data_IF_236888884055
#
_entry.id   IF_236888884055
#
_cell.length_a   1.000
_cell.length_b   1.000
_cell.length_c   1.000
_cell.angle_alpha   90.00
_cell.angle_beta   90.00
_cell.angle_gamma   90.00
#
_symmetry.space_group_name_H-M   'P 1'
#
loop_
_entity.id
_entity.type
_entity.pdbx_description
1 polymer ?
#
# COMPACT_ATOMS: atom_id res chain seq x y z
N UNK A 1 14.13 17.81 14.91
CA UNK A 1 12.87 18.07 14.24
C UNK A 1 13.20 17.77 12.64
N UNK A 2 12.97 16.85 11.59
CA UNK A 2 12.71 16.50 10.46
C UNK A 2 11.30 17.44 9.64
N UNK A 3 11.71 18.43 8.95
CA UNK A 3 10.85 18.97 8.44
C UNK A 3 10.64 19.36 6.86
N UNK A 4 9.96 18.00 6.65
CA UNK A 4 9.98 17.51 5.17
C UNK A 4 8.75 16.32 5.00
N UNK A 5 8.90 16.38 3.58
CA UNK A 5 8.65 14.44 3.44
C UNK A 5 9.92 14.05 2.41
N UNK A 6 9.53 12.68 3.62
CA UNK A 6 10.97 11.93 3.10
C UNK A 6 10.54 11.01 1.73
N UNK A 7 10.92 10.52 0.37
CA UNK A 7 10.10 9.86 0.00
C UNK A 7 10.74 8.53 0.00
N UNK A 8 10.21 7.35 0.10
CA UNK A 8 10.25 6.00 0.03
C UNK A 8 9.57 5.28 -1.29
N UNK A 9 10.26 4.93 -1.97
CA UNK A 9 9.35 4.12 -3.40
C UNK A 9 9.99 2.77 -3.46
N UNK A 10 8.66 2.08 -3.86
CA UNK A 10 9.00 0.67 -3.68
C UNK A 10 8.80 0.15 -5.23
N UNK A 11 9.76 -0.23 -5.82
CA UNK A 11 9.77 -1.17 -7.47
C UNK A 11 9.02 -2.43 -6.54
N UNK A 12 8.25 -2.97 -8.00
CA UNK A 12 7.62 -4.42 -7.50
C UNK A 12 8.01 -5.00 -9.04
N UNK A 13 8.51 -5.95 -9.12
CA UNK A 13 7.70 -6.75 -10.00
C UNK A 13 9.28 -7.65 -10.42
N UNK A 14 10.05 -8.16 -11.61
CA UNK A 14 10.60 -9.59 -11.95
C UNK A 14 11.92 -9.14 -12.40
N UNK A 15 12.82 -8.64 -11.69
CA UNK A 15 13.89 -8.00 -11.46
C UNK A 15 15.03 -8.70 -12.28
N UNK A 16 14.99 -10.65 -11.93
CA UNK A 16 15.57 -11.34 -12.72
C UNK A 16 15.59 -11.25 -14.20
N UNK A 17 14.13 -10.98 -15.00
CA UNK A 17 13.70 -11.29 -16.18
C UNK A 17 14.34 -10.65 -17.22
N UNK A 18 14.64 -10.92 -18.22
CA UNK A 18 15.40 -10.35 -19.32
C UNK A 18 14.70 -9.03 -19.97
N UNK A 19 15.57 -7.66 -19.56
CA UNK A 19 15.10 -6.39 -19.77
C UNK A 19 14.08 -5.69 -18.56
N UNK A 20 14.27 -6.56 -17.79
CA UNK A 20 13.43 -5.86 -16.07
C UNK A 20 13.70 -4.57 -15.94
N UNK A 21 14.97 -4.14 -15.46
CA UNK A 21 15.58 -2.78 -15.54
C UNK A 21 16.09 -2.14 -17.36
N UNK A 22 14.54 -1.74 -17.88
CA UNK A 22 14.75 -0.57 -18.70
C UNK A 22 15.38 0.17 -18.76
N UNK A 23 16.16 1.15 -20.28
CA UNK A 23 17.03 2.25 -19.05
C UNK A 23 16.24 3.44 -18.96
N UNK A 24 15.22 2.96 -19.45
CA UNK A 24 13.87 4.09 -18.43
C UNK A 24 13.62 4.29 -17.11
N UNK A 25 13.20 3.14 -16.34
CA UNK A 25 13.29 2.68 -15.31
C UNK A 25 14.63 2.84 -14.36
N UNK A 26 15.87 2.80 -15.17
CA UNK A 26 17.04 2.98 -14.35
C UNK A 26 17.33 4.14 -14.40
N UNK A 27 17.11 5.34 -15.79
CA UNK A 27 17.15 6.57 -15.54
C UNK A 27 16.27 6.78 -14.38
N UNK A 28 15.03 6.62 -14.24
CA UNK A 28 13.75 6.97 -12.90
C UNK A 28 14.70 6.65 -11.73
N UNK A 29 14.89 5.16 -11.29
CA UNK A 29 15.73 5.19 -10.13
C UNK A 29 17.20 5.86 -9.81
N UNK A 30 17.62 6.32 -11.04
CA UNK A 30 19.35 6.94 -10.41
C UNK A 30 19.15 8.72 -10.01
N UNK A 31 17.56 8.83 -10.46
CA UNK A 31 17.07 10.14 -10.54
C UNK A 31 16.86 10.53 -8.87
N UNK A 32 15.51 9.02 -8.39
CA UNK A 32 15.50 8.70 -7.11
C UNK A 32 16.27 9.50 -6.15
N UNK A 33 16.99 8.18 -6.79
CA UNK A 33 18.64 8.15 -5.39
C UNK A 33 19.46 9.36 -5.41
N UNK A 34 19.59 10.44 -6.39
CA UNK A 34 20.20 11.55 -6.64
C UNK A 34 19.24 12.80 -6.00
N UNK A 35 17.74 12.52 -5.74
CA UNK A 35 17.03 13.40 -4.82
C UNK A 35 16.79 13.06 -3.32
N UNK A 36 17.76 11.68 -2.92
CA UNK A 36 17.80 11.78 -1.63
C UNK A 36 16.79 9.89 -1.23
N UNK A 37 15.85 10.00 -2.24
CA UNK A 37 14.34 9.02 -2.05
C UNK A 37 15.43 7.87 -1.41
N UNK A 38 14.36 7.11 -0.22
CA UNK A 38 14.98 5.60 -0.52
C UNK A 38 14.36 4.44 -1.42
N UNK A 39 14.82 3.63 -1.75
CA UNK A 39 14.48 3.03 -2.72
C UNK A 39 14.36 1.22 -2.28
N UNK A 40 13.01 0.76 -2.41
CA UNK A 40 13.27 -0.86 -2.14
C UNK A 40 12.66 -1.85 -3.73
N UNK A 41 13.56 -2.72 -3.69
CA UNK A 41 12.97 -3.88 -4.59
C UNK A 41 12.10 -5.20 -4.20
N UNK A 42 10.79 -5.06 -4.00
CA UNK A 42 10.46 -6.39 -3.97
C UNK A 42 10.15 -7.12 -5.03
N UNK A 43 11.07 -8.27 -5.66
CA UNK A 43 11.03 -9.17 -6.28
C UNK A 43 9.90 -10.52 -6.19
N UNK A 44 9.38 -10.53 -6.74
CA UNK A 44 8.34 -11.20 -7.15
C UNK A 44 8.01 -12.02 -9.12
N UNK A 45 7.64 -12.78 -9.44
CA UNK A 45 7.13 -13.21 -10.56
C UNK A 45 6.58 -12.02 -10.99
N UNK A 46 6.47 -11.64 -12.54
CA UNK A 46 5.75 -10.55 -13.00
C UNK A 46 4.44 -11.19 -12.96
N UNK A 47 3.47 -12.13 -12.71
CA UNK A 47 2.28 -12.59 -12.42
C UNK A 47 1.42 -11.74 -11.50
N UNK A 48 2.23 -11.70 -10.29
CA UNK A 48 2.10 -11.21 -9.31
C UNK A 48 2.35 -9.54 -9.25
N UNK A 49 2.96 -9.39 -9.81
CA UNK A 49 3.75 -8.05 -9.78
C UNK A 49 2.75 -6.80 -9.57
N UNK A 50 1.42 -6.80 -9.85
CA UNK A 50 0.32 -6.08 -9.90
C UNK A 50 -0.48 -6.08 -8.60
N UNK A 51 -0.87 -7.59 -8.00
CA UNK A 51 -0.92 -8.16 -6.92
C UNK A 51 -0.26 -7.36 -5.72
N UNK A 52 0.83 -7.40 -5.57
CA UNK A 52 1.89 -7.45 -4.93
C UNK A 52 2.12 -6.05 -4.72
N UNK A 53 2.02 -4.88 -5.82
CA UNK A 53 1.76 -3.78 -5.69
C UNK A 53 0.77 -2.92 -5.57
N UNK A 54 -0.44 -3.46 -4.92
CA UNK A 54 -1.61 -3.32 -4.18
C UNK A 54 -1.30 -3.38 -2.91
N UNK A 55 -1.20 -4.65 -2.13
CA UNK A 55 -1.36 -5.18 -0.76
C UNK A 55 -0.12 -4.41 -0.29
N UNK A 56 1.34 -3.63 -0.78
CA UNK A 56 2.36 -2.91 -0.28
C UNK A 56 1.97 -1.96 0.57
N UNK A 57 1.20 -0.95 0.66
CA UNK A 57 0.57 -0.33 1.34
C UNK A 57 0.05 -0.74 2.85
N UNK A 58 0.31 -1.72 3.19
CA UNK A 58 -0.27 -2.22 4.07
C UNK A 58 1.24 -2.68 4.99
N UNK A 59 2.11 -2.66 4.68
CA UNK A 59 3.50 -2.99 5.02
C UNK A 59 4.06 -1.47 5.59
N UNK A 60 3.18 -0.46 5.32
CA UNK A 60 3.88 1.16 5.84
C UNK A 60 4.44 1.11 7.17
N UNK A 61 4.14 0.16 8.36
CA UNK A 61 3.98 0.17 9.53
C UNK A 61 4.93 -0.87 9.74
N UNK A 62 5.37 -1.24 8.89
CA UNK A 62 6.46 -2.39 9.30
C UNK A 62 7.76 -1.90 8.68
N UNK A 63 7.95 -0.76 7.75
CA UNK A 63 9.09 -0.21 7.50
C UNK A 63 10.16 -0.26 8.55
N UNK A 64 11.55 -0.32 8.48
CA UNK A 64 12.25 -0.56 9.51
C UNK A 64 12.93 0.81 10.30
N UNK A 65 12.66 0.59 11.56
CA UNK A 65 12.95 1.92 11.80
C UNK A 65 14.49 2.99 11.96
N UNK A 66 15.32 2.45 10.77
CA UNK A 66 16.24 3.26 10.49
C UNK A 66 15.99 3.65 9.68
N UNK A 67 14.94 3.70 8.94
CA UNK A 67 14.08 4.36 7.91
C UNK A 67 12.99 5.29 8.45
N UNK A 68 11.84 4.98 9.24
CA UNK A 68 10.81 5.33 10.00
C UNK A 68 10.54 4.69 10.90
N UNK A 69 10.66 5.75 12.27
CA UNK A 69 10.39 5.64 13.66
C UNK A 69 8.76 5.57 13.75
N UNK A 70 8.49 4.76 14.96
CA UNK A 70 6.97 4.87 15.56
C UNK A 70 6.11 5.66 15.60
N UNK A 71 6.88 7.14 15.96
CA UNK A 71 6.45 8.54 16.02
C UNK A 71 6.38 8.82 14.68
N UNK A 72 6.77 8.63 12.98
CA UNK A 72 6.49 9.43 11.98
C UNK A 72 5.08 8.66 11.27
N UNK A 73 5.11 9.87 10.63
CA UNK A 73 3.60 9.31 9.96
C UNK A 73 3.94 9.15 7.95
N UNK A 74 3.40 8.13 7.91
CA UNK A 74 3.48 7.05 6.91
C UNK A 74 1.96 8.24 5.96
N UNK A 75 2.38 8.94 4.63
CA UNK A 75 1.65 8.51 3.34
C UNK A 75 1.98 7.29 2.84
N UNK A 76 0.27 6.62 2.72
CA UNK A 76 0.50 5.73 1.15
C UNK A 76 -0.38 7.08 0.48
N UNK A 77 0.13 6.18 -1.06
CA UNK A 77 -0.85 6.77 -2.07
C UNK A 77 -0.50 6.25 -3.17
N UNK A 78 -1.86 5.79 -3.86
CA UNK A 78 -2.07 5.79 -5.92
C UNK A 78 -1.37 6.46 -6.48
N UNK A 79 -0.85 7.64 -6.60
CA UNK A 79 -0.51 8.59 -7.19
C UNK A 79 0.83 8.46 -7.47
N UNK A 80 0.99 8.85 -8.74
CA UNK A 80 2.85 9.00 -9.52
C UNK A 80 3.28 10.34 -8.68
N UNK A 81 2.81 11.34 -8.38
CA UNK A 81 3.43 12.28 -8.17
C UNK A 81 2.92 12.80 -6.60
N UNK A 82 3.74 13.16 -5.37
CA UNK A 82 2.79 13.26 -4.66
C UNK A 82 4.27 13.97 -3.51
N UNK A 83 3.58 15.04 -2.12
CA UNK A 83 2.83 15.77 -2.46
C UNK A 83 2.66 16.96 -3.42
N UNK A 84 1.37 17.55 -4.45
CA UNK A 84 1.79 18.53 -5.28
C UNK A 84 1.32 19.89 -4.26
N UNK A 85 -0.03 19.66 -3.66
CA UNK A 85 -0.28 20.88 -2.94
C UNK A 85 0.00 20.19 -1.15
N UNK A 86 1.19 21.04 -0.22
CA UNK A 86 1.23 20.42 1.04
C UNK A 86 -0.27 21.02 1.87
N UNK A 87 -0.83 21.83 1.52
CA UNK A 87 -1.58 22.40 2.77
C UNK A 87 -3.01 21.24 2.57
N UNK A 88 -2.90 20.42 1.24
CA UNK A 88 -3.92 19.02 1.44
C UNK A 88 -3.18 17.83 2.36
N UNK A 89 -1.56 17.75 2.82
CA UNK A 89 -1.62 16.71 3.65
C UNK A 89 -1.16 17.45 4.92
N UNK A 90 -1.53 18.80 5.06
CA UNK A 90 -0.83 18.99 6.75
C UNK A 90 -1.88 18.26 7.72
N UNK A 91 -1.54 17.56 8.59
CA UNK A 91 -2.58 16.60 9.82
C UNK A 91 -3.44 17.78 10.42
N UNK A 92 -4.47 17.14 10.58
CA UNK A 92 -5.77 18.06 11.98
C UNK A 92 -4.96 17.67 13.22
N UNK A 93 -4.91 18.78 13.90
CA UNK A 93 -4.88 18.54 15.54
C UNK A 93 -6.44 18.32 15.98
N UNK A 94 -7.05 18.52 15.59
CA UNK A 94 -8.29 17.50 15.82
C UNK A 94 -8.59 15.82 15.36
N UNK A 95 -8.04 15.80 14.96
CA UNK A 95 -7.93 14.01 15.03
C UNK A 95 -6.54 13.21 15.07
N UNK A 96 -6.82 12.19 15.76
CA UNK A 96 -6.30 11.55 16.54
C UNK A 96 -5.49 10.20 15.81
N UNK A 97 -6.12 9.99 14.74
CA UNK A 97 -5.65 8.65 14.06
C UNK A 97 -5.08 9.61 12.47
N UNK A 98 -5.55 10.01 11.79
CA UNK A 98 -4.54 11.06 10.98
C UNK A 98 -5.91 11.27 9.82
N UNK A 99 -5.55 11.13 8.43
CA UNK A 99 -7.04 11.96 7.25
C UNK A 99 -6.88 10.73 5.89
N UNK A 100 -7.53 10.89 5.16
CA UNK A 100 -7.75 10.42 3.75
C UNK A 100 -8.25 10.76 3.01
N UNK A 101 -7.68 10.86 1.70
CA UNK A 101 -8.32 11.53 0.85
C UNK A 101 -8.76 10.98 -0.27
N UNK A 102 -9.82 11.16 -0.37
CA UNK A 102 -10.76 10.99 -2.14
C UNK A 102 -10.37 10.68 -3.00
N UNK A 103 -9.90 9.77 -4.04
CA UNK A 103 -9.77 10.00 -5.24
C UNK A 103 -10.77 9.83 -5.98
N UNK A 104 -11.48 8.20 -6.09
CA UNK A 104 -13.12 8.05 -6.55
C UNK A 104 -13.40 6.46 -5.55
N UNK A 105 -14.72 7.34 -5.85
CA UNK A 105 -15.85 5.71 -5.11
C UNK A 105 -16.09 6.08 -3.94
N UNK A 106 -16.97 5.48 -3.79
CA UNK A 106 -17.29 5.55 -2.17
C UNK A 106 -18.76 4.46 -2.04
N UNK A 107 -18.96 3.72 -1.18
CA UNK A 107 -19.82 2.62 -1.22
C UNK A 107 -19.88 1.51 0.08
N UNK A 108 -20.51 0.86 0.40
CA UNK A 108 -20.58 -0.12 1.13
C UNK A 108 -20.16 -1.34 1.30
N UNK A 109 -19.40 -2.50 1.36
CA UNK A 109 -19.77 -3.45 1.13
C UNK A 109 -20.00 -4.65 2.34
N UNK A 110 -20.10 -5.89 2.02
CA UNK A 110 -20.63 -6.36 3.61
C UNK A 110 -19.65 -8.13 2.89
N UNK A 111 -19.46 -8.49 4.41
CA UNK A 111 -18.43 -9.52 4.18
C UNK A 111 -18.30 -10.06 5.76
N UNK A 112 -19.28 -11.32 5.99
CA UNK A 112 -19.17 -12.45 7.16
C UNK A 112 -20.51 -11.54 8.02
N UNK A 113 -21.34 -11.61 7.23
CA UNK A 113 -22.51 -10.76 8.06
C UNK A 113 -22.15 -8.99 8.88
N UNK A 114 -20.88 -8.60 8.13
CA UNK A 114 -20.67 -7.38 9.10
C UNK A 114 -20.37 -6.72 7.49
N UNK A 115 -21.03 -5.43 7.72
CA UNK A 115 -20.83 -4.17 6.74
C UNK A 115 -19.87 -3.27 6.84
N UNK A 116 -19.01 -3.01 5.56
CA UNK A 116 -17.99 -2.26 6.15
C UNK A 116 -17.63 -1.08 5.46
N UNK A 117 -17.29 0.19 5.55
CA UNK A 117 -17.12 1.17 4.68
C UNK A 117 -16.33 0.79 3.82
N UNK A 118 -16.18 1.47 2.60
CA UNK A 118 -15.51 1.52 1.93
C UNK A 118 -14.53 2.75 1.67
N UNK A 119 -12.85 3.05 1.83
CA UNK A 119 -12.69 4.25 2.29
C UNK A 119 -12.07 4.46 1.11
N UNK A 120 -12.26 5.48 0.49
CA UNK A 120 -11.10 5.42 -1.06
C UNK A 120 -9.93 6.18 -0.63
N UNK A 121 -8.98 4.93 -1.34
CA UNK A 121 -7.62 5.18 -0.65
C UNK A 121 -6.93 5.98 -2.35
N UNK A 122 -6.65 7.39 -2.30
CA UNK A 122 -5.92 8.26 -3.33
C UNK A 122 -4.88 8.74 -2.31
N UNK A 123 -5.00 8.83 -0.68
CA UNK A 123 -4.14 9.51 0.07
C UNK A 123 -4.48 8.73 1.77
N UNK A 124 -3.91 7.91 2.17
CA UNK A 124 -4.01 7.66 3.68
C UNK A 124 -2.58 8.08 5.29
N UNK A 125 -2.72 9.10 5.60
CA UNK A 125 -1.97 9.31 6.26
C UNK A 125 -2.02 8.76 7.19
N UNK A 126 -1.15 7.87 8.37
CA UNK A 126 -1.32 7.37 9.74
C UNK A 126 0.11 7.79 10.29
N UNK A 127 -0.02 7.22 11.96
CA UNK A 127 1.52 7.00 12.20
C UNK A 127 2.04 5.95 11.55
N UNK A 128 3.31 5.31 11.63
CA UNK A 128 3.74 3.88 11.78
C UNK A 128 3.27 3.23 12.59
N UNK A 129 3.52 3.40 14.11
CA UNK A 129 2.47 2.97 14.60
C UNK A 129 0.88 2.42 14.64
N UNK A 130 0.41 3.20 13.98
CA UNK A 130 -1.57 2.89 14.08
C UNK A 130 -0.97 1.88 12.50
N UNK A 131 -0.27 2.06 11.66
CA UNK A 131 -0.57 1.24 10.53
C UNK A 131 -0.12 -0.21 10.99
N UNK A 132 0.71 -0.34 11.93
CA UNK A 132 1.13 -1.61 12.25
C UNK A 132 -0.18 -2.41 13.31
N UNK A 133 -0.47 -1.44 14.27
CA UNK A 133 -1.28 -1.71 14.82
C UNK A 133 -2.92 -2.10 14.09
N UNK A 134 -3.09 -1.55 13.46
CA UNK A 134 -4.76 -1.74 12.14
C UNK A 134 -4.49 -3.77 11.74
N UNK A 135 -3.26 -3.76 11.34
CA UNK A 135 -2.68 -4.98 10.98
C UNK A 135 -2.40 -6.43 12.33
N UNK A 136 -1.66 -5.67 13.33
CA UNK A 136 -1.31 -6.65 14.51
C UNK A 136 -2.74 -7.00 15.09
N UNK A 137 -3.52 -6.60 15.18
CA UNK A 137 -4.57 -6.46 16.30
C UNK A 137 -5.68 -6.94 15.77
N UNK A 138 -5.44 -6.83 14.18
CA UNK A 138 -6.70 -7.21 13.11
C UNK A 138 -7.14 -8.84 13.27
N UNK A 139 -8.71 -8.81 13.04
CA UNK A 139 -8.93 -10.49 13.25
C UNK A 139 -8.29 -11.12 11.79
N UNK A 140 -7.70 -10.74 10.73
CA UNK A 140 -7.00 -11.48 9.93
C UNK A 140 -5.98 -11.69 10.22
N UNK A 141 -5.37 -10.60 10.96
CA UNK A 141 -3.74 -11.22 11.31
C UNK A 141 -4.26 -12.67 12.69
N UNK A 142 -5.14 -13.05 13.06
CA UNK A 142 -5.29 -14.08 14.11
C UNK A 142 -5.55 -15.10 13.16
N UNK A 143 -6.48 -15.04 12.19
CA UNK A 143 -7.22 -16.33 11.45
C UNK A 143 -5.83 -16.72 10.63
N UNK A 144 -4.80 -15.81 10.07
CA UNK A 144 -3.52 -16.60 9.52
C UNK A 144 -2.64 -17.00 10.59
N UNK A 145 -2.49 -16.60 12.01
CA UNK A 145 -1.87 -16.58 13.27
C UNK A 145 -2.13 -18.20 12.89
N UNK A 146 -3.73 -18.38 13.31
CA UNK A 146 -4.28 -19.79 13.67
C UNK A 146 -4.17 -20.73 12.68
N UNK A 147 -3.97 -20.73 11.09
CA UNK A 147 -3.96 -21.25 10.44
C UNK A 147 -2.68 -21.91 10.55
N UNK A 148 -1.66 -20.95 10.32
CA UNK A 148 -0.40 -21.65 10.65
C UNK A 148 0.40 -21.96 11.51
N UNK A 149 -0.15 -22.10 12.90
CA UNK A 149 0.03 -22.38 13.86
C UNK A 149 -1.09 -23.36 14.45
N UNK A 150 -1.94 -24.09 13.46
CA UNK A 150 -2.88 -25.67 14.05
C UNK A 150 -1.80 -26.67 13.17
N UNK A 151 -2.26 -27.53 14.27
CA UNK A 151 -1.84 -29.01 13.54
C UNK A 151 -1.93 -29.55 12.19
N UNK A 152 -0.49 -29.75 11.47
CA UNK A 152 -1.26 -29.90 9.82
C UNK A 152 -2.08 -31.37 9.43
N UNK A 153 -1.87 -31.87 10.43
CA UNK A 153 -2.84 -33.50 10.85
C UNK A 153 -4.52 -33.09 11.25
N UNK A 154 -4.78 -32.38 11.67
CA UNK A 154 -5.80 -32.19 12.05
C UNK A 154 -6.83 -30.74 11.07
N UNK A 155 -5.85 -30.47 10.25
CA UNK A 155 -6.46 -29.39 8.98
C UNK A 155 -7.78 -29.91 8.37
N UNK A 156 -8.85 -29.20 8.35
CA UNK A 156 -9.85 -29.90 7.38
C UNK A 156 -10.64 -28.95 6.49
N UNK A 157 -9.33 -27.84 5.77
CA UNK A 157 -9.31 -27.39 4.53
C UNK A 157 -8.45 -27.59 3.71
N UNK A 158 -8.81 -27.34 2.65
CA UNK A 158 -8.49 -27.36 1.04
C UNK A 158 -7.64 -26.13 0.96
N UNK A 159 -6.56 -26.46 1.52
CA UNK A 159 -5.11 -25.36 1.20
C UNK A 159 -4.29 -26.20 0.24
N UNK A 160 -4.37 -26.24 -0.74
CA UNK A 160 -2.99 -26.58 -1.78
C UNK A 160 -1.71 -25.87 -1.53
N UNK A 161 -2.08 -24.34 -1.27
CA UNK A 161 -1.01 -23.46 -1.40
C UNK A 161 -0.54 -23.27 0.07
N UNK A 162 -1.01 -23.54 1.20
CA UNK A 162 -0.11 -23.70 2.70
C UNK A 162 0.93 -24.78 2.42
N UNK A 163 0.68 -25.82 2.07
CA UNK A 163 1.49 -26.92 1.33
C UNK A 163 2.83 -26.46 0.48
N UNK A 164 2.87 -25.24 -0.60
CA UNK A 164 3.53 -24.67 -0.93
C UNK A 164 4.09 -23.88 -0.28
N UNK A 165 3.71 -22.86 0.96
CA UNK A 165 4.05 -22.13 1.83
C UNK A 165 5.24 -22.66 3.03
N UNK A 166 4.70 -23.89 3.00
CA UNK A 166 5.40 -24.87 3.65
C UNK A 166 6.98 -25.16 3.64
N UNK A 167 6.92 -25.15 2.10
CA UNK A 167 8.01 -25.98 1.29
C UNK A 167 8.86 -24.44 0.83
N UNK A 168 8.24 -23.12 0.73
CA UNK A 168 9.06 -22.07 0.43
C UNK A 168 9.60 -21.79 1.69
N UNK A 169 9.05 -21.19 3.00
CA UNK A 169 9.38 -21.02 4.26
C UNK A 169 9.19 -22.52 5.39
N UNK A 170 10.31 -23.28 5.05
CA UNK A 170 10.68 -24.60 5.83
C UNK A 170 10.53 -24.41 7.15
N UNK A 171 10.88 -23.22 7.81
CA UNK A 171 11.81 -23.06 9.08
C UNK A 171 10.79 -21.71 9.78
N UNK A 172 9.24 -21.31 9.26
CA UNK A 172 8.49 -20.54 9.93
C UNK A 172 7.78 -20.62 10.74
N UNK A 173 7.98 -22.69 11.48
CA UNK A 173 7.71 -22.51 12.75
C UNK A 173 8.74 -22.38 13.70
N UNK A 174 9.72 -22.02 13.32
CA UNK A 174 10.86 -22.05 14.29
C UNK A 174 10.70 -20.47 14.56
N UNK A 175 10.59 -19.58 13.32
CA UNK A 175 10.62 -17.98 13.13
C UNK A 175 9.58 -17.37 14.02
N UNK A 176 8.48 -18.62 14.53
CA UNK A 176 7.44 -18.27 15.83
C UNK A 176 7.44 -18.03 16.93
N UNK A 177 8.92 -18.33 17.50
CA UNK A 177 9.35 -18.68 18.54
C UNK A 177 10.05 -17.22 19.33
N UNK A 178 10.49 -16.46 19.10
CA UNK A 178 11.35 -15.40 19.46
C UNK A 178 9.86 -14.36 19.50
N UNK A 179 9.72 -13.34 20.39
CA UNK A 179 9.20 -12.12 21.08
C UNK A 179 8.63 -10.98 20.01
N UNK A 180 9.17 -11.60 19.03
CA UNK A 180 9.04 -10.40 17.58
C UNK A 180 7.51 -11.35 16.88
N UNK A 181 6.76 -10.47 16.70
CA UNK A 181 5.54 -11.20 16.00
C UNK A 181 5.76 -11.86 14.58
N UNK A 182 5.42 -12.64 14.28
CA UNK A 182 5.83 -13.12 12.94
C UNK A 182 5.77 -11.95 11.70
N UNK A 183 7.30 -11.58 11.37
CA UNK A 183 7.57 -10.56 10.29
C UNK A 183 6.43 -10.48 9.30
N UNK A 184 5.71 -9.50 9.40
CA UNK A 184 4.38 -9.98 8.23
C UNK A 184 5.00 -10.07 6.80
N UNK A 185 5.13 -10.83 6.43
CA UNK A 185 6.13 -11.17 5.21
C UNK A 185 5.08 -10.94 4.03
N UNK A 186 5.34 -9.98 2.82
CA UNK A 186 4.29 -10.20 1.66
C UNK A 186 3.76 -11.36 1.52
N UNK A 187 4.40 -12.74 1.74
CA UNK A 187 3.62 -13.92 1.28
C UNK A 187 2.45 -14.30 2.48
N UNK A 188 2.15 -13.93 3.90
CA UNK A 188 1.62 -14.19 4.51
C UNK A 188 0.34 -13.52 4.60
N UNK A 189 0.42 -12.21 3.37
CA UNK A 189 -0.91 -11.13 3.47
C UNK A 189 -1.35 -11.70 1.90
N UNK A 190 -0.47 -12.12 1.09
CA UNK A 190 -0.75 -12.65 0.34
C UNK A 190 -1.37 -13.90 -0.10
N UNK A 191 -1.49 -14.64 0.58
CA UNK A 191 -1.96 -16.14 1.53
C UNK A 191 -3.08 -15.63 1.85
N UNK A 192 -3.80 -14.34 2.59
CA UNK A 192 -4.60 -14.15 3.47
C UNK A 192 -5.62 -13.45 1.98
N UNK A 193 -4.58 -12.71 1.26
CA UNK A 193 -5.94 -12.35 0.35
C UNK A 193 -6.56 -13.26 -0.70
N UNK A 194 -5.79 -14.27 -0.99
CA UNK A 194 -5.81 -15.56 -2.69
C UNK A 194 -6.96 -16.00 -1.50
N UNK A 195 -6.60 -16.63 -0.11
CA UNK A 195 -7.82 -17.08 0.78
C UNK A 195 -9.04 -16.59 0.52
N UNK A 196 -8.77 -15.54 0.88
CA UNK A 196 -10.28 -14.66 1.30
C UNK A 196 -10.86 -14.24 0.08
N UNK A 197 -9.99 -13.73 -0.99
CA UNK A 197 -10.87 -13.21 -2.33
C UNK A 197 -10.23 -13.73 -3.26
N UNK A 198 -10.53 -15.02 -2.81
CA UNK A 198 -10.09 -16.01 -4.22
C UNK A 198 -10.68 -15.82 -5.32
N UNK A 199 -12.02 -15.51 -5.45
CA UNK A 199 -12.89 -15.63 -6.93
C UNK A 199 -12.18 -14.20 -7.29
N UNK A 200 -11.57 -12.80 -6.89
CA UNK A 200 -11.22 -11.91 -6.95
C UNK A 200 -10.04 -11.91 -7.90
N UNK A 201 -8.75 -12.35 -6.32
CA UNK A 201 -7.28 -12.53 -6.75
C UNK A 201 -6.76 -13.42 -7.33
N UNK A 202 -7.58 -14.73 -8.15
CA UNK A 202 -7.13 -15.80 -9.25
C UNK A 202 -7.40 -14.68 -10.03
N UNK A 203 -8.00 -13.66 -10.39
CA UNK A 203 -8.59 -13.00 -11.90
C UNK A 203 -7.28 -12.25 -12.23
N UNK A 204 -7.62 -12.43 -13.62
CA UNK A 204 -6.82 -11.16 -14.34
C UNK A 204 -6.93 -10.05 -13.81
N UNK A 205 -6.46 -9.07 -13.86
CA UNK A 205 -6.63 -7.25 -13.08
C UNK A 205 -6.54 -6.90 -14.37
N UNK A 206 -7.61 -6.35 -15.05
CA UNK A 206 -7.40 -5.12 -15.23
C UNK A 206 -8.16 -3.76 -14.62
N UNK A 207 -7.89 -2.88 -15.05
CA UNK A 207 -8.42 -1.54 -14.50
C UNK A 207 -9.85 -1.26 -14.74
N UNK A 208 -10.30 -0.95 -13.44
CA UNK A 208 -11.49 -0.55 -13.06
C UNK A 208 -12.38 -2.23 -12.55
N UNK A 209 -11.61 -3.54 -12.60
CA UNK A 209 -12.26 -4.52 -12.42
C UNK A 209 -12.10 -4.62 -10.22
N UNK A 210 -13.26 -5.40 -10.13
CA UNK A 210 -13.58 -5.54 -8.71
C UNK A 210 -12.02 -6.36 -7.95
N UNK A 211 -11.04 -6.49 -9.11
CA UNK A 211 -9.35 -7.03 -8.52
C UNK A 211 -8.59 -5.85 -8.13
N UNK A 212 -8.99 -4.78 -9.14
CA UNK A 212 -8.44 -3.24 -8.95
C UNK A 212 -8.16 -2.98 -7.38
N UNK A 213 -9.02 -3.10 -6.91
CA UNK A 213 -10.05 -2.45 -5.21
C UNK A 213 -9.24 -3.37 -3.89
N UNK A 214 -8.38 -4.57 -4.39
CA UNK A 214 -8.29 -5.35 -3.01
C UNK A 214 -7.57 -4.53 -2.46
N UNK A 215 -6.64 -3.83 -2.25
CA UNK A 215 -6.14 -3.22 -0.99
C UNK A 215 -7.05 -1.79 -0.85
N UNK A 216 -8.03 -1.09 -1.62
CA UNK A 216 -9.39 -0.62 -0.40
C UNK A 216 -10.13 -1.41 0.37
N UNK A 217 -10.50 -2.43 -0.43
CA UNK A 217 -11.23 -3.20 0.70
C UNK A 217 -10.50 -3.62 1.66
N UNK A 218 -9.11 -4.34 1.85
CA UNK A 218 -8.30 -4.88 2.96
C UNK A 218 -7.80 -3.80 3.97
N UNK A 219 -7.58 -2.57 3.66
CA UNK A 219 -7.10 -1.58 4.58
C UNK A 219 -8.39 -0.96 5.26
N UNK A 220 -10.00 -1.25 4.18
CA UNK A 220 -11.01 -0.40 4.54
C UNK A 220 -11.14 -1.64 5.84
N UNK A 221 -11.67 -2.68 5.63
CA UNK A 221 -11.59 -3.53 6.87
C UNK A 221 -10.76 -3.70 7.92
N UNK A 222 -9.53 -3.15 7.30
CA UNK A 222 -8.29 -3.16 9.14
C UNK A 222 -8.47 -1.62 9.54
N UNK A 223 -8.96 -0.74 8.85
CA UNK A 223 -9.51 0.37 9.29
C UNK A 223 -10.86 0.10 10.29
N UNK A 224 -11.98 -0.56 9.90
CA UNK A 224 -13.27 -0.16 10.23
C UNK A 224 -13.09 -1.35 11.72
N UNK A 225 -12.10 -2.22 11.84
CA UNK A 225 -11.91 -3.48 12.52
C UNK A 225 -10.81 -3.05 13.90
N UNK A 226 -10.55 -1.76 13.32
CA UNK A 226 -9.51 -0.98 14.56
C UNK A 226 -10.34 0.08 15.22
N UNK A 227 -11.25 0.84 14.24
CA UNK A 227 -11.97 1.89 14.82
C UNK A 227 -13.26 0.80 15.93
N UNK A 228 -13.11 -0.39 15.67
CA UNK A 228 -14.27 -0.90 16.32
C UNK A 228 -13.81 -0.72 17.68
N UNK A 229 -12.56 -1.26 17.99
CA UNK A 229 -11.64 -1.84 19.44
C UNK A 229 -11.54 -0.27 19.71
N UNK A 230 -11.00 0.47 18.94
CA UNK A 230 -10.58 1.81 19.19
C UNK A 230 -11.32 3.06 19.20
N UNK A 231 -11.67 3.27 19.92
CA UNK A 231 -13.61 4.38 20.08
C UNK A 231 -12.74 6.00 20.03
N UNK A 232 -11.39 5.78 20.42
CA UNK A 232 -10.97 7.18 20.32
C UNK A 232 -10.24 7.04 19.26
N UNK A 233 -9.96 6.64 18.15
CA UNK A 233 -9.29 6.12 17.17
C UNK A 233 -10.37 6.99 15.78
N UNK A 234 -9.87 8.24 15.23
CA UNK A 234 -10.61 9.20 14.31
C UNK A 234 -9.90 9.38 13.05
N UNK A 235 -10.37 9.25 12.07
CA UNK A 235 -9.61 9.89 10.74
C UNK A 235 -10.35 10.67 10.21
N UNK A 236 -9.74 11.86 9.52
CA UNK A 236 -10.23 12.76 8.76
C UNK A 236 -10.23 12.35 7.52
N UNK A 237 -12.05 12.54 7.32
CA UNK A 237 -12.14 12.49 5.84
C UNK A 237 -12.19 13.07 5.24
N UNK A 238 -11.44 13.73 4.26
CA UNK A 238 -10.87 15.01 3.72
C UNK A 238 -12.09 14.87 2.24
N UNK A 239 -12.50 15.82 1.91
CA UNK A 239 -13.09 15.75 0.58
C UNK A 239 -12.01 15.61 -0.51
N UNK A 240 -12.36 15.48 -1.83
CA UNK A 240 -12.03 15.18 -2.69
C UNK A 240 -10.91 16.21 -3.35
N UNK A 241 -9.19 15.70 -3.25
CA UNK A 241 -8.77 16.82 -3.84
C UNK A 241 -8.75 16.43 -5.67
N UNK A 242 -8.28 17.91 -6.36
CA UNK A 242 -8.36 17.84 -8.04
C UNK A 242 -7.05 16.78 -8.04
N UNK A 243 -7.50 16.01 -9.11
CA UNK A 243 -6.68 15.27 -9.49
C UNK A 243 -6.07 16.04 -11.01
N UNK A 244 -4.85 16.09 -10.87
CA UNK A 244 -3.62 15.96 -12.48
C UNK A 244 -3.88 14.66 -13.20
N UNK A 245 -4.74 15.00 -14.06
CA UNK A 245 -5.46 13.38 -15.04
C UNK A 245 -4.15 13.50 -16.27
N UNK A 246 -3.64 12.50 -16.72
CA UNK A 246 -2.95 12.39 -17.81
C UNK A 246 -4.34 13.45 -19.05
N UNK A 247 -5.19 12.97 -18.68
CA UNK A 247 -6.24 14.08 -19.75
C UNK A 247 -6.09 15.27 -20.01
N UNK A 248 -5.55 15.72 -18.98
CA UNK A 248 -5.44 17.12 -18.58
C UNK A 248 -4.23 17.83 -19.58
N UNK A 249 -4.82 19.00 -20.57
CA UNK A 249 -3.84 19.76 -21.30
C UNK A 249 -2.73 20.07 -20.56
N UNK A 250 -1.71 20.12 -21.83
CA UNK A 250 -0.23 20.28 -21.48
C UNK A 250 -0.09 21.51 -20.40
N UNK A 251 -0.73 22.30 -20.63
CA UNK A 251 -0.45 23.94 -19.89
C UNK A 251 -1.08 23.31 -18.49
N UNK A 252 -2.34 22.34 -17.79
CA UNK A 252 -2.06 22.19 -16.44
C UNK A 252 -0.97 21.74 -15.73
N UNK A 253 0.07 20.55 -16.81
CA UNK A 253 0.99 20.12 -16.22
C UNK A 253 1.94 21.22 -15.75
N UNK A 254 2.11 22.48 -15.72
CA UNK A 254 2.94 23.83 -15.55
C UNK A 254 3.58 23.88 -13.43
N UNK A 255 4.35 24.37 -13.62
CA UNK A 255 4.84 24.37 -11.73
C UNK A 255 4.08 25.03 -11.22
N UNK A 256 3.63 25.98 -11.71
CA UNK A 256 2.56 27.14 -10.69
C UNK A 256 0.86 26.17 -10.70
N UNK A 257 0.67 25.52 -11.52
CA UNK A 257 -0.58 24.66 -11.29
C UNK A 257 -0.46 23.22 -10.77
N UNK A 258 0.98 22.78 -10.55
CA UNK A 258 0.81 21.79 -9.77
C UNK A 258 0.79 21.82 -7.80
N UNK A 259 0.70 23.15 -7.69
CA UNK A 259 0.30 23.34 -6.10
C UNK A 259 -1.06 22.97 -5.55
N UNK A 260 -2.18 23.15 -7.19
CA UNK A 260 -3.58 23.09 -6.93
C UNK A 260 -4.12 21.68 -6.55
N UNK A 261 -3.33 21.04 -6.98
CA UNK A 261 -3.56 19.85 -7.15
C UNK A 261 -3.37 18.91 -5.79
N UNK A 262 -4.18 18.06 -5.61
CA UNK A 262 -3.67 17.10 -4.73
C UNK A 262 -2.73 16.23 -4.72
N UNK A 263 -3.07 15.22 -6.00
CA UNK A 263 -2.43 14.06 -6.44
C UNK A 263 -2.01 14.50 -7.97
N UNK A 264 -1.62 13.57 -8.85
CA UNK A 264 -1.05 13.77 -10.40
C UNK A 264 -0.98 11.65 -10.66
N UNK A 265 -1.59 11.45 -11.74
CA UNK A 265 -1.26 10.37 -12.40
C UNK A 265 -0.05 10.72 -13.87
N UNK A 266 1.03 10.67 -13.78
CA UNK A 266 1.98 10.85 -14.78
C UNK A 266 1.68 10.63 -16.43
N UNK A 267 1.48 11.65 -17.14
CA UNK A 267 1.33 11.17 -19.03
C UNK A 267 2.86 10.75 -18.91
N UNK A 268 2.82 9.46 -18.90
CA UNK A 268 4.20 8.49 -18.88
C UNK A 268 5.28 9.24 -19.90
N UNK A 269 4.89 9.56 -21.20
CA UNK A 269 5.76 9.47 -22.37
C UNK A 269 6.42 10.70 -22.48
N UNK A 270 5.67 11.93 -21.83
CA UNK A 270 5.80 13.40 -21.74
C UNK A 270 7.02 14.01 -21.17
N UNK A 271 7.11 13.57 -19.83
CA UNK A 271 8.30 13.92 -19.25
C UNK A 271 9.35 13.66 -19.15
N UNK A 272 9.81 12.65 -19.68
CA UNK A 272 11.26 12.25 -19.85
C UNK A 272 11.99 11.79 -20.98
N UNK A 273 11.58 12.36 -22.24
CA UNK A 273 11.66 12.43 -23.46
C UNK A 273 11.86 14.31 -23.68
N UNK A 274 11.31 15.11 -23.17
CA UNK A 274 11.64 16.52 -23.17
C UNK A 274 12.55 16.75 -21.57
N UNK A 275 13.95 17.08 -22.06
CA UNK A 275 14.61 17.38 -21.17
C UNK A 275 14.63 18.81 -21.01
N UNK A 276 13.44 19.54 -21.06
CA UNK A 276 13.25 20.64 -20.48
C UNK A 276 12.23 20.76 -19.21
N UNK A 277 12.31 19.41 -18.72
CA UNK A 277 11.18 19.76 -17.39
C UNK A 277 12.42 19.97 -16.39
N UNK A 278 12.58 21.40 -15.58
CA UNK A 278 13.39 21.06 -14.56
C UNK A 278 12.45 21.11 -13.63
N UNK A 279 11.79 20.05 -12.93
CA UNK A 279 11.08 19.63 -11.69
C UNK A 279 12.43 20.01 -10.58
N UNK A 280 11.54 21.19 -9.93
CA UNK A 280 12.35 21.37 -8.60
C UNK A 280 13.52 22.77 -8.67
#
# INVERSE_FOLDING_TARGET
MRVGYEVIVAFVGDFNATNALSPRLQLTRKYLLETGAAIFDFQCDASYSIKMSQILRIFGGFLPENLVLDTDYIITADSDLFPLNPAQYTPSTEHSGGFITNAFCCGSFNRRSKSYRMFPMGHIYLSKRIWRAIWSESVQNKELLNILTSDPNNRTTNFSYEQQLLKIYPNLNQTLSHSDMPTLTFDLVSLYMRHEFRGVYDQQMGKGDAAWYMDQIMVSMLLGDYRDRHKNFSIHERDRGQRLDRADALNFWDRSNFSQFGDSHLKHDEILEDHTWAIF
#
